data_IF_062752553260
#
_entry.id   IF_062752553260
#
_cell.length_a   1.000
_cell.length_b   1.000
_cell.length_c   1.000
_cell.angle_alpha   90.00
_cell.angle_beta   90.00
_cell.angle_gamma   90.00
#
_symmetry.space_group_name_H-M   'P 1'
#
loop_
_entity.id
_entity.type
_entity.pdbx_description
1 polymer ?
#
# COMPACT_ATOMS: atom_id res chain seq x y z
N UNK A 1 -16.78 -45.31 59.44
CA UNK A 1 -16.68 -43.88 59.48
C UNK A 1 -15.67 -43.40 58.24
N UNK A 2 -16.76 -42.84 57.63
CA UNK A 2 -16.63 -41.87 56.40
C UNK A 2 -14.98 -41.10 56.87
N UNK A 3 -14.51 -40.01 55.32
CA UNK A 3 -14.89 -40.11 54.56
C UNK A 3 -13.67 -39.63 53.30
N UNK A 4 -13.68 -39.48 51.91
CA UNK A 4 -14.13 -39.11 50.73
C UNK A 4 -13.58 -38.66 50.05
N UNK A 5 -13.93 -39.20 48.72
CA UNK A 5 -13.33 -38.68 47.38
C UNK A 5 -12.96 -37.78 47.07
N UNK A 6 -11.32 -37.82 46.23
CA UNK A 6 -11.62 -36.45 45.27
C UNK A 6 -10.35 -36.71 43.89
N UNK A 7 -10.36 -37.36 42.95
CA UNK A 7 -9.85 -37.43 41.96
C UNK A 7 -8.50 -36.63 41.43
N UNK A 8 -7.21 -37.15 41.32
CA UNK A 8 -6.55 -35.76 40.31
C UNK A 8 -6.63 -36.25 39.09
N UNK A 9 -8.14 -35.02 38.38
CA UNK A 9 -7.71 -35.13 36.96
C UNK A 9 -6.75 -34.16 36.51
N UNK A 10 -5.77 -34.80 35.97
CA UNK A 10 -4.25 -34.56 35.44
C UNK A 10 -5.42 -33.59 34.22
N UNK A 11 -4.64 -32.49 34.33
CA UNK A 11 -5.01 -31.65 33.70
C UNK A 11 -4.29 -31.21 32.40
N UNK A 12 -4.34 -31.97 30.99
CA UNK A 12 -3.85 -31.95 30.07
C UNK A 12 -3.22 -29.82 29.93
N UNK A 13 -1.84 -30.04 29.69
CA UNK A 13 -1.56 -28.32 29.16
C UNK A 13 -2.28 -28.23 27.70
N UNK A 14 -3.40 -27.65 28.18
CA UNK A 14 -4.36 -27.03 27.13
C UNK A 14 -3.31 -25.92 26.92
N UNK A 15 -2.69 -25.93 26.12
CA UNK A 15 -1.63 -24.72 25.03
C UNK A 15 -2.96 -24.12 24.01
N UNK A 16 -4.13 -23.66 24.60
CA UNK A 16 -4.53 -23.07 23.83
C UNK A 16 -3.92 -21.21 23.79
N UNK A 17 -3.11 -21.41 22.28
CA UNK A 17 -2.78 -20.32 22.35
C UNK A 17 -3.28 -19.31 22.48
N UNK A 18 -2.71 -17.91 22.94
CA UNK A 18 -2.98 -16.76 23.40
C UNK A 18 -3.66 -16.02 22.58
N UNK A 19 -4.59 -16.19 21.93
CA UNK A 19 -5.07 -15.52 21.31
C UNK A 19 -5.22 -13.96 21.54
N UNK A 20 -4.39 -13.19 20.72
CA UNK A 20 -4.37 -11.92 21.11
C UNK A 20 -5.13 -11.31 20.22
N UNK A 21 -6.66 -11.08 20.49
CA UNK A 21 -7.58 -9.57 19.99
C UNK A 21 -7.10 -8.70 18.96
N UNK A 22 -6.13 -8.41 17.97
CA UNK A 22 -6.04 -7.50 17.34
C UNK A 22 -7.30 -6.72 16.96
N UNK A 23 -8.00 -6.02 17.55
CA UNK A 23 -9.57 -5.40 16.78
C UNK A 23 -8.78 -4.33 16.16
N UNK A 24 -7.92 -3.55 17.01
CA UNK A 24 -6.55 -2.43 15.64
C UNK A 24 -6.81 -3.11 14.59
N UNK A 25 -6.30 -4.28 14.03
CA UNK A 25 -5.85 -5.19 12.76
C UNK A 25 -7.57 -4.68 11.61
N UNK A 26 -8.75 -5.31 12.28
CA UNK A 26 -9.48 -4.95 11.21
C UNK A 26 -10.40 -3.51 11.56
N UNK A 27 -10.15 -2.76 11.82
CA UNK A 27 -10.23 -0.96 11.98
C UNK A 27 -9.23 -0.73 11.25
N UNK A 28 -8.23 -1.44 10.97
CA UNK A 28 -7.21 -0.83 10.08
C UNK A 28 -7.28 -1.30 8.92
N UNK A 29 -7.44 -2.68 8.55
CA UNK A 29 -8.09 -3.00 6.65
C UNK A 29 -9.07 -2.79 6.77
N UNK A 30 -10.40 -1.84 7.51
CA UNK A 30 -11.19 -1.41 7.10
C UNK A 30 -11.32 0.01 6.86
N UNK A 31 -10.62 0.98 7.52
CA UNK A 31 -10.51 2.28 6.84
C UNK A 31 -9.20 2.32 6.37
N UNK A 32 -8.69 1.40 5.93
CA UNK A 32 -7.89 0.97 4.09
C UNK A 32 -8.49 0.83 3.10
N UNK A 33 -9.67 0.30 3.05
CA UNK A 33 -10.26 -0.02 2.31
C UNK A 33 -11.33 0.80 2.02
N UNK A 34 -11.83 1.71 3.26
CA UNK A 34 -12.74 2.86 3.00
C UNK A 34 -11.93 4.16 2.17
N UNK A 35 -10.51 4.16 2.78
CA UNK A 35 -9.47 5.30 1.98
C UNK A 35 -9.49 4.65 0.44
N UNK A 36 -8.87 3.00 0.08
CA UNK A 36 -8.65 2.49 -0.64
C UNK A 36 -10.46 3.57 -2.27
N UNK A 37 -11.24 2.97 -1.73
CA UNK A 37 -12.73 3.33 -2.23
C UNK A 37 -12.48 4.74 -2.87
N UNK A 38 -12.91 5.63 -1.62
CA UNK A 38 -12.61 7.08 -1.53
C UNK A 38 -11.42 7.59 -3.03
N UNK A 39 -9.96 7.20 -2.83
CA UNK A 39 -8.94 7.05 -3.43
C UNK A 39 -9.26 7.09 -5.07
N UNK A 40 -9.80 5.60 -5.47
CA UNK A 40 -10.24 5.30 -6.90
C UNK A 40 -11.14 5.73 -7.43
N UNK A 41 -12.46 6.36 -6.73
CA UNK A 41 -13.48 7.50 -6.67
C UNK A 41 -12.71 8.71 -7.02
N UNK A 42 -12.31 9.49 -6.52
CA UNK A 42 -11.38 10.82 -6.69
C UNK A 42 -10.34 10.34 -7.91
N UNK A 43 -9.58 9.32 -8.54
CA UNK A 43 -9.03 9.11 -9.92
C UNK A 43 -10.17 8.73 -10.75
N UNK A 44 -11.41 8.17 -10.56
CA UNK A 44 -11.97 8.32 -11.63
C UNK A 44 -12.91 9.72 -11.84
N UNK A 45 -13.17 9.84 -10.67
CA UNK A 45 -14.55 11.58 -11.56
C UNK A 45 -13.05 12.54 -11.56
N UNK A 46 -11.73 12.42 -10.82
CA UNK A 46 -11.01 13.62 -11.17
C UNK A 46 -9.93 13.49 -12.39
N UNK A 47 -9.82 12.04 -13.08
CA UNK A 47 -9.03 11.61 -14.40
C UNK A 47 -9.06 12.84 -15.42
N UNK A 48 -10.29 13.75 -15.65
CA UNK A 48 -10.51 14.42 -16.71
C UNK A 48 -9.50 16.24 -15.89
N UNK A 49 -9.61 16.37 -14.60
CA UNK A 49 -8.50 17.28 -14.27
C UNK A 49 -7.58 16.84 -13.86
N UNK A 50 -6.98 16.00 -13.55
CA UNK A 50 -5.64 15.23 -13.98
C UNK A 50 -4.98 15.44 -14.68
N UNK A 51 -5.79 14.86 -15.64
CA UNK A 51 -5.13 14.90 -17.12
C UNK A 51 -4.48 16.42 -17.97
N UNK A 52 -5.54 17.46 -17.44
CA UNK A 52 -6.14 18.36 -17.76
C UNK A 52 -4.68 19.49 -17.44
N UNK A 53 -4.19 19.17 -16.23
CA UNK A 53 -2.76 19.48 -14.64
C UNK A 53 -1.80 18.73 -15.66
N UNK A 54 -1.39 17.62 -16.03
CA UNK A 54 -0.56 16.99 -16.72
C UNK A 54 -0.31 17.45 -17.99
N UNK A 55 -1.04 18.53 -18.63
CA UNK A 55 -1.03 19.32 -20.17
C UNK A 55 -1.75 18.34 -21.30
N UNK A 56 -2.51 17.45 -20.78
CA UNK A 56 -2.58 16.40 -22.22
C UNK A 56 -4.10 17.49 -22.43
N UNK A 57 -3.89 18.02 -23.41
CA UNK A 57 -4.73 19.14 -24.27
C UNK A 57 -6.20 18.19 -24.73
N UNK A 58 -7.13 18.70 -24.61
CA UNK A 58 -8.46 17.80 -25.11
C UNK A 58 -8.36 17.21 -26.37
N UNK A 59 -7.47 17.70 -27.27
CA UNK A 59 -7.60 17.13 -28.86
C UNK A 59 -6.23 16.12 -29.00
N UNK A 60 -5.76 15.72 -27.76
CA UNK A 60 -4.50 15.24 -27.69
C UNK A 60 -4.68 13.63 -28.15
N UNK A 61 -4.29 12.65 -29.40
CA UNK A 61 -4.57 11.29 -29.67
C UNK A 61 -4.38 10.61 -28.23
N UNK A 62 -3.50 10.91 -27.21
CA UNK A 62 -3.49 10.45 -26.17
C UNK A 62 -4.03 10.91 -25.00
N UNK A 63 -5.15 11.43 -24.87
CA UNK A 63 -6.50 11.54 -24.08
C UNK A 63 -6.52 10.44 -23.50
N UNK A 64 -7.37 9.53 -24.71
CA UNK A 64 -8.41 8.49 -24.33
C UNK A 64 -7.59 7.02 -24.25
N UNK A 65 -6.31 7.26 -24.74
CA UNK A 65 -5.61 5.34 -24.10
C UNK A 65 -4.78 6.05 -22.54
N UNK A 66 -4.79 7.57 -21.85
CA UNK A 66 -4.62 7.84 -20.72
C UNK A 66 -5.86 7.59 -19.81
N UNK A 67 -6.88 8.11 -20.35
CA UNK A 67 -8.16 7.92 -19.49
C UNK A 67 -8.71 6.57 -19.33
N UNK A 68 -8.08 5.40 -20.42
CA UNK A 68 -8.39 4.46 -19.88
C UNK A 68 -7.32 3.42 -18.86
N UNK A 69 -6.27 4.26 -18.93
CA UNK A 69 -4.96 3.66 -17.95
C UNK A 69 -4.96 4.10 -16.81
N UNK A 70 -5.88 5.19 -16.57
CA UNK A 70 -6.45 6.15 -15.08
C UNK A 70 -7.41 4.84 -14.31
N UNK A 71 -8.66 4.59 -15.27
CA UNK A 71 -9.48 3.90 -15.09
C UNK A 71 -9.49 2.56 -14.54
N UNK A 72 -8.29 1.90 -15.32
CA UNK A 72 -7.95 0.36 -14.75
C UNK A 72 -7.26 0.96 -13.93
N UNK A 73 -6.31 1.84 -13.47
CA UNK A 73 -5.64 1.94 -12.22
C UNK A 73 -6.32 2.58 -10.89
N UNK A 74 -7.28 2.92 -10.84
CA UNK A 74 -8.37 3.48 -10.09
C UNK A 74 -9.12 1.85 -9.25
N UNK A 75 -9.37 0.73 -10.06
CA UNK A 75 -9.33 -0.38 -9.75
C UNK A 75 -8.20 -1.03 -8.75
N UNK A 76 -6.93 -0.65 -8.96
CA UNK A 76 -5.47 -1.70 -8.17
C UNK A 76 -5.84 -0.58 -6.94
N UNK A 77 -5.87 0.21 -6.87
CA UNK A 77 -6.11 1.60 -5.34
C UNK A 77 -6.50 1.23 -4.80
N UNK A 78 -8.14 -0.06 -4.20
CA UNK A 78 -7.92 -0.15 -2.93
C UNK A 78 -7.36 -1.21 -2.66
N UNK A 79 -6.68 -2.67 -3.67
CA UNK A 79 -6.01 -2.98 -3.03
C UNK A 79 -4.73 -2.68 -2.96
N UNK A 80 -3.90 -1.99 -3.66
CA UNK A 80 -3.06 -1.04 -3.35
C UNK A 80 -3.07 -0.47 -1.77
N UNK A 81 -3.57 0.17 -1.22
CA UNK A 81 -4.05 0.59 0.03
C UNK A 81 -4.28 -0.63 1.15
N UNK A 82 -4.56 -1.27 0.71
CA UNK A 82 -4.93 -2.87 2.02
C UNK A 82 -3.61 -3.15 1.89
N UNK A 83 -2.90 -3.50 1.06
CA UNK A 83 -1.36 -3.91 0.98
C UNK A 83 -0.30 -2.66 1.66
N UNK A 84 -0.87 -1.71 1.71
CA UNK A 84 -0.16 -0.98 2.63
C UNK A 84 -0.09 -0.65 3.90
N UNK A 85 -1.38 -1.31 4.18
CA UNK A 85 -1.96 -1.43 5.60
C UNK A 85 -1.49 -2.56 6.12
N UNK A 86 -1.37 -3.77 5.50
CA UNK A 86 -0.89 -5.10 5.61
C UNK A 86 0.18 -5.27 6.00
N UNK A 87 1.33 -4.20 4.87
CA UNK A 87 2.21 -3.74 5.12
C UNK A 87 2.75 -3.36 6.85
N UNK A 88 1.86 -2.53 7.32
CA UNK A 88 2.27 -1.94 8.41
C UNK A 88 1.55 -2.91 9.93
N UNK A 89 0.94 -3.50 8.92
CA UNK A 89 0.68 -4.66 10.44
C UNK A 89 1.66 -5.58 10.53
N UNK A 90 1.78 -5.94 9.41
CA UNK A 90 3.51 -7.48 9.06
C UNK A 90 4.67 -7.00 10.24
N UNK A 91 4.52 -5.56 9.93
CA UNK A 91 5.75 -4.31 10.39
C UNK A 91 5.53 -4.35 11.87
N UNK A 92 4.51 -4.21 12.16
CA UNK A 92 3.95 -4.04 13.90
C UNK A 92 4.02 -5.45 14.12
N UNK A 93 4.03 -6.71 13.56
CA UNK A 93 4.34 -7.88 14.38
C UNK A 93 5.69 -8.43 14.32
N UNK A 94 6.52 -7.47 13.82
CA UNK A 94 8.22 -7.73 13.72
C UNK A 94 8.36 -8.76 12.59
N UNK A 95 7.31 -8.85 11.67
CA UNK A 95 7.06 -9.92 10.66
C UNK A 95 7.50 -8.81 9.45
N UNK A 96 8.97 -8.58 9.35
CA UNK A 96 9.25 -7.82 7.91
C UNK A 96 9.35 -9.05 6.49
N UNK A 97 9.47 -10.07 6.55
CA UNK A 97 9.94 -11.32 5.57
C UNK A 97 8.85 -11.68 4.68
N UNK A 98 7.57 -12.05 5.35
CA UNK A 98 6.40 -11.97 5.16
C UNK A 98 6.18 -11.05 3.77
N UNK A 99 6.00 -9.78 4.47
CA UNK A 99 5.44 -8.54 3.59
C UNK A 99 7.04 -8.55 1.99
N UNK A 100 7.90 -8.79 1.95
CA UNK A 100 8.98 -8.67 1.09
C UNK A 100 8.69 -10.47 0.33
N UNK A 101 8.51 -11.08 0.93
CA UNK A 101 8.14 -12.22 0.18
C UNK A 101 7.17 -12.05 -1.05
N UNK A 102 5.86 -11.78 -0.32
CA UNK A 102 4.76 -11.28 -0.88
C UNK A 102 4.88 -10.19 -2.60
N UNK A 103 5.56 -9.12 -1.84
CA UNK A 103 5.82 -8.15 -2.88
C UNK A 103 6.52 -8.46 -4.10
N UNK A 104 7.85 -9.30 -3.14
CA UNK A 104 8.19 -9.68 -4.65
C UNK A 104 7.92 -10.97 -5.23
N UNK A 105 7.43 -11.42 -5.12
CA UNK A 105 6.25 -12.70 -6.16
C UNK A 105 5.51 -11.29 -7.23
N UNK A 106 4.47 -10.47 -6.26
CA UNK A 106 4.20 -9.85 -7.22
C UNK A 106 4.58 -9.12 -8.08
N UNK A 107 5.94 -8.39 -7.69
CA UNK A 107 6.61 -7.58 -9.02
C UNK A 107 7.23 -8.59 -10.01
N UNK A 108 7.74 -9.72 -9.68
CA UNK A 108 8.09 -10.82 -10.41
C UNK A 108 6.57 -11.26 -11.47
N UNK A 109 5.38 -11.49 -10.77
CA UNK A 109 3.94 -11.37 -12.18
C UNK A 109 4.26 -10.74 -12.70
N UNK A 110 4.37 -8.79 -12.00
CA UNK A 110 4.24 -8.10 -12.75
C UNK A 110 5.26 -7.40 -14.35
N UNK A 111 6.71 -7.93 -13.47
CA UNK A 111 8.10 -8.21 -15.10
C UNK A 111 7.28 -9.03 -16.04
N UNK A 112 6.41 -10.47 -16.16
CA UNK A 112 6.00 -11.16 -16.59
C UNK A 112 5.12 -10.88 -17.41
N UNK A 113 4.07 -10.06 -16.96
CA UNK A 113 2.75 -9.93 -17.06
C UNK A 113 3.04 -8.66 -18.03
N UNK A 114 3.42 -7.24 -17.86
CA UNK A 114 3.97 -6.82 -18.48
C UNK A 114 4.17 -6.47 -20.00
N UNK A 115 5.03 -7.43 -20.50
CA UNK A 115 5.60 -7.51 -22.19
C UNK A 115 4.50 -8.40 -22.60
N UNK A 116 3.84 -9.30 -21.87
CA UNK A 116 2.88 -10.19 -22.30
C UNK A 116 1.47 -9.39 -22.51
N UNK A 117 0.87 -8.36 -21.64
CA UNK A 117 -0.52 -7.58 -22.23
C UNK A 117 -0.43 -6.44 -23.06
N UNK A 118 1.08 -6.18 -22.75
CA UNK A 118 1.94 -4.87 -24.04
C UNK A 118 1.99 -5.18 -25.87
N UNK A 119 2.72 -6.26 -25.84
CA UNK A 119 3.15 -6.58 -27.07
C UNK A 119 2.05 -8.02 -27.26
N UNK A 120 1.78 -9.15 -26.58
CA UNK A 120 1.13 -10.04 -27.02
C UNK A 120 -0.31 -10.25 -27.11
N UNK A 121 -0.95 -9.49 -26.30
CA UNK A 121 -2.42 -8.96 -26.22
C UNK A 121 -2.71 -7.08 -26.93
N UNK A 122 -1.47 -6.77 -27.37
CA UNK A 122 -1.76 -5.23 -28.12
C UNK A 122 -2.02 -4.48 -27.58
N UNK A 123 -2.48 -4.65 -25.88
CA UNK A 123 -3.35 -3.74 -25.09
C UNK A 123 -2.56 -2.15 -24.85
N UNK A 124 -1.13 -2.15 -25.33
CA UNK A 124 -0.47 -1.12 -24.99
C UNK A 124 -0.12 -0.69 -23.72
N UNK A 125 -0.41 0.72 -23.33
CA UNK A 125 -0.71 1.80 -22.67
C UNK A 125 -1.79 0.76 -21.45
N UNK A 126 -3.03 0.62 -21.92
CA UNK A 126 -3.90 -0.22 -20.56
C UNK A 126 -3.34 -1.60 -20.54
N UNK A 127 -2.51 -2.76 -21.37
CA UNK A 127 -1.98 -3.75 -20.60
C UNK A 127 -0.68 -3.08 -19.73
N UNK A 128 -0.30 -2.35 -19.70
CA UNK A 128 0.49 -1.82 -18.54
C UNK A 128 -0.30 -1.66 -16.83
N UNK A 129 -1.45 -0.78 -17.50
CA UNK A 129 -2.65 -0.61 -16.09
C UNK A 129 -3.00 -2.39 -15.56
N UNK A 130 -3.33 -3.50 -16.42
CA UNK A 130 -3.87 -4.42 -15.86
C UNK A 130 -2.61 -5.22 -15.27
N UNK A 131 -1.16 -5.21 -16.05
CA UNK A 131 -0.36 -6.01 -15.07
C UNK A 131 -0.31 -5.24 -14.12
N UNK A 132 -0.06 -4.23 -13.55
CA UNK A 132 0.23 -3.52 -12.51
C UNK A 132 -1.36 -4.05 -11.44
N UNK A 133 -2.27 -3.68 -11.86
CA UNK A 133 -3.60 -4.29 -10.95
C UNK A 133 -3.62 -5.34 -10.70
N UNK A 134 -3.47 -6.75 -11.43
CA UNK A 134 -3.56 -7.86 -11.24
C UNK A 134 -2.17 -8.22 -10.18
N UNK A 135 -0.75 -7.92 -10.22
CA UNK A 135 0.11 -7.87 -10.08
C UNK A 135 -0.17 -7.60 -7.68
N UNK A 136 -1.48 -6.13 -8.21
CA UNK A 136 -1.54 -5.77 -6.30
C UNK A 136 -2.38 -6.58 -5.88
N UNK A 137 -3.16 -6.86 -6.75
CA UNK A 137 -4.33 -7.64 -6.44
C UNK A 137 -3.88 -9.36 -5.99
N UNK A 138 -2.85 -9.99 -6.54
CA UNK A 138 -2.09 -10.90 -6.40
C UNK A 138 -1.49 -10.51 -4.78
N UNK A 139 -0.73 -9.56 -4.79
CA UNK A 139 0.33 -9.16 -3.33
C UNK A 139 -0.77 -8.66 -2.16
N UNK A 140 -1.60 -8.02 -2.46
CA UNK A 140 -2.65 -8.18 -1.23
C UNK A 140 -3.48 -9.43 -1.00
N UNK A 141 -3.65 -10.14 -1.74
CA UNK A 141 -4.30 -11.44 -1.89
C UNK A 141 -3.46 -12.61 -0.88
N UNK A 142 -2.15 -12.80 -1.28
CA UNK A 142 -1.25 -13.52 -0.87
C UNK A 142 -0.80 -13.25 0.52
N UNK A 143 -0.93 -11.42 1.14
CA UNK A 143 -0.51 -10.93 2.04
C UNK A 143 -1.69 -11.53 3.57
N UNK A 144 -3.47 -11.28 2.56
CA UNK A 144 -4.06 -11.62 3.35
C UNK A 144 -4.28 -13.12 3.59
N UNK A 145 -3.93 -13.82 3.26
CA UNK A 145 -3.82 -15.11 3.23
C UNK A 145 -3.11 -15.28 4.33
N UNK A 146 -1.57 -15.32 4.28
CA UNK A 146 -0.66 -15.31 5.39
C UNK A 146 -1.17 -14.68 6.42
N UNK A 147 -2.20 -13.74 6.83
CA UNK A 147 -2.18 -12.93 7.98
C UNK A 147 -3.87 -13.83 8.18
N UNK A 148 -4.66 -14.10 7.42
CA UNK A 148 -5.25 -14.89 8.02
C UNK A 148 -5.22 -16.84 8.87
N UNK A 149 -3.71 -16.79 8.04
CA UNK A 149 -3.09 -18.35 8.97
C UNK A 149 -2.68 -17.86 9.97
N UNK A 150 -2.09 -16.30 10.48
CA UNK A 150 -1.64 -16.08 11.97
C UNK A 150 -2.55 -15.77 12.46
N UNK A 151 -3.75 -14.82 12.01
CA UNK A 151 -5.06 -14.39 13.16
C UNK A 151 -6.31 -14.76 12.28
N UNK A 152 -7.14 -15.26 13.70
CA UNK A 152 -8.06 -15.54 12.88
C UNK A 152 -9.14 -14.11 12.96
N UNK A 153 -9.46 -14.11 11.62
CA UNK A 153 -10.20 -12.75 11.14
C UNK A 153 -11.61 -13.29 11.61
N UNK A 154 -12.11 -12.49 12.85
CA UNK A 154 -13.47 -12.78 13.61
C UNK A 154 -13.80 -10.91 12.98
N UNK A 155 -15.04 -10.34 12.77
CA UNK A 155 -15.87 -9.66 12.80
C UNK A 155 -15.36 -8.51 13.18
N UNK A 156 -15.42 -7.31 13.10
CA UNK A 156 -14.90 -6.23 13.33
C UNK A 156 -16.43 -5.56 14.71
N UNK A 157 -15.99 -5.61 15.88
CA UNK A 157 -16.89 -5.19 16.94
C UNK A 157 -16.95 -3.42 16.38
N UNK A 158 -18.18 -2.86 16.56
CA UNK A 158 -18.29 -1.32 16.20
C UNK A 158 -18.16 -0.48 17.31
N UNK A 159 -18.03 -0.89 18.59
CA UNK A 159 -17.77 -0.08 19.93
C UNK A 159 -16.36 -0.40 20.24
N UNK A 160 -15.46 -0.04 19.78
CA UNK A 160 -13.96 -0.08 20.23
C UNK A 160 -13.02 1.06 19.11
N UNK A 161 -13.93 1.88 18.36
CA UNK A 161 -13.60 2.51 17.06
C UNK A 161 -12.69 3.61 17.56
N UNK A 162 -11.20 3.92 17.96
CA UNK A 162 -10.94 5.23 18.15
C UNK A 162 -10.36 6.09 16.61
N UNK A 163 -11.77 6.07 16.12
CA UNK A 163 -11.26 7.08 14.97
C UNK A 163 -10.69 8.25 14.61
N UNK A 164 -10.74 8.87 16.26
CA UNK A 164 -9.97 10.55 16.52
C UNK A 164 -8.60 10.01 16.68
N UNK A 165 -8.18 9.12 17.14
CA UNK A 165 -6.68 9.07 17.41
C UNK A 165 -6.20 8.69 15.91
N UNK A 166 -6.12 7.71 15.50
CA UNK A 166 -5.52 6.98 14.02
C UNK A 166 -5.56 8.09 12.91
N UNK A 167 -6.47 9.18 13.15
CA UNK A 167 -7.45 10.33 11.89
C UNK A 167 -6.44 11.78 12.22
N UNK A 168 -5.80 11.67 13.92
CA UNK A 168 -4.55 12.54 14.04
C UNK A 168 -3.96 12.66 13.70
N UNK A 169 -3.12 11.42 14.16
CA UNK A 169 -1.67 10.62 13.36
C UNK A 169 -1.70 10.77 11.79
N UNK A 170 -2.46 9.96 10.74
CA UNK A 170 -2.88 10.09 9.49
C UNK A 170 -2.82 11.51 9.48
N UNK A 171 -3.40 12.78 9.68
CA UNK A 171 -3.48 13.91 9.47
C UNK A 171 -2.14 14.79 9.22
N UNK A 172 -1.51 14.49 10.67
CA UNK A 172 0.23 14.95 10.61
C UNK A 172 0.97 14.26 9.89
N UNK A 173 0.71 13.01 8.98
CA UNK A 173 1.71 12.21 8.02
C UNK A 173 1.35 13.03 7.16
N UNK A 174 -0.04 13.16 6.47
CA UNK A 174 -0.42 13.67 5.70
C UNK A 174 0.31 14.87 5.14
N UNK A 175 -0.02 16.09 6.27
CA UNK A 175 0.34 17.48 6.45
C UNK A 175 2.14 17.62 5.88
N UNK A 176 2.65 16.50 6.76
CA UNK A 176 3.95 16.41 6.46
C UNK A 176 4.85 15.91 5.19
N UNK A 177 3.61 14.75 4.04
CA UNK A 177 3.84 14.47 3.00
C UNK A 177 3.82 15.85 2.12
N UNK A 178 2.58 16.01 2.14
CA UNK A 178 1.99 17.64 1.67
C UNK A 178 3.06 18.66 1.58
N UNK A 179 3.50 18.91 2.65
CA UNK A 179 4.47 20.26 3.03
C UNK A 179 5.54 19.77 1.74
N UNK A 180 6.28 18.25 2.24
CA UNK A 180 7.40 17.95 0.97
C UNK A 180 7.37 17.96 -0.06
N UNK A 181 5.99 17.51 -0.52
CA UNK A 181 6.09 17.52 -1.76
C UNK A 181 5.81 18.84 -3.11
N UNK A 182 5.41 19.78 -1.49
CA UNK A 182 4.96 21.19 -2.23
C UNK A 182 6.60 21.81 -2.14
N UNK A 183 7.18 21.63 -1.28
CA UNK A 183 8.76 21.92 -1.15
C UNK A 183 9.57 21.88 -2.62
N UNK A 184 9.24 20.23 -2.47
CA UNK A 184 9.41 19.85 -4.28
C UNK A 184 9.47 20.15 -5.25
N UNK A 185 8.30 20.17 -5.08
CA UNK A 185 7.23 20.64 -6.75
C UNK A 185 7.94 21.93 -7.17
N UNK A 186 7.82 23.01 -5.48
CA UNK A 186 8.46 24.53 -5.95
C UNK A 186 9.83 24.43 -6.44
N UNK A 187 11.07 23.41 -5.86
CA UNK A 187 12.35 23.26 -6.40
C UNK A 187 12.63 23.36 -7.41
N UNK A 188 11.44 21.92 -8.00
CA UNK A 188 11.59 21.44 -9.30
C UNK A 188 11.30 22.39 -10.23
N UNK A 189 10.31 22.88 -10.37
CA UNK A 189 9.46 24.30 -10.86
C UNK A 189 10.65 25.39 -11.39
N UNK A 190 11.22 25.74 -10.11
CA UNK A 190 12.34 26.63 -10.24
C UNK A 190 13.79 26.42 -10.66
N UNK A 191 14.23 24.84 -10.70
CA UNK A 191 15.18 24.34 -11.66
C UNK A 191 14.64 24.62 -13.71
N UNK A 192 13.84 24.19 -13.30
CA UNK A 192 13.15 24.34 -14.58
C UNK A 192 13.00 25.11 -15.59
N UNK A 193 12.95 26.31 -14.74
CA UNK A 193 12.77 28.07 -15.38
C UNK A 193 14.12 27.86 -15.62
N UNK A 194 15.22 27.73 -14.92
CA UNK A 194 16.35 28.07 -14.90
C UNK A 194 17.34 27.40 -16.11
N UNK A 195 16.59 26.20 -17.26
CA UNK A 195 17.24 25.43 -18.44
C UNK A 195 17.30 24.59 -18.06
N UNK A 196 17.08 23.50 -19.40
CA UNK A 196 17.27 21.83 -19.54
C UNK A 196 18.68 21.58 -18.64
N UNK A 197 19.75 22.13 -19.03
CA UNK A 197 21.09 21.77 -18.31
C UNK A 197 20.32 21.47 -16.56
N UNK A 198 20.46 22.64 -16.26
CA UNK A 198 20.16 22.59 -14.68
C UNK A 198 18.84 21.48 -14.23
N UNK A 199 18.18 21.81 -14.84
CA UNK A 199 17.16 20.45 -14.72
C UNK A 199 17.52 18.89 -14.73
N UNK A 200 18.30 18.70 -15.91
CA UNK A 200 19.20 17.34 -15.91
C UNK A 200 19.97 17.14 -14.50
N UNK A 201 20.48 17.75 -13.89
CA UNK A 201 21.52 18.26 -12.66
C UNK A 201 20.67 17.70 -11.61
N UNK A 202 19.38 18.30 -11.39
CA UNK A 202 18.87 18.17 -10.70
C UNK A 202 17.83 17.06 -10.47
N UNK A 203 17.53 16.45 -11.96
CA UNK A 203 16.58 15.18 -11.59
C UNK A 203 18.03 13.74 -11.19
N UNK A 204 18.91 14.27 -11.43
CA UNK A 204 20.38 13.07 -10.98
C UNK A 204 20.74 13.38 -9.60
N UNK A 205 20.67 14.60 -9.20
CA UNK A 205 21.05 14.64 -7.85
C UNK A 205 19.47 14.29 -7.10
N UNK A 206 19.03 14.28 -7.07
CA UNK A 206 17.35 13.99 -6.89
C UNK A 206 16.88 12.30 -6.76
N UNK A 207 17.48 11.58 -7.49
CA UNK A 207 17.44 10.12 -7.82
C UNK A 207 18.43 9.75 -6.82
N UNK A 208 19.56 10.25 -6.92
CA UNK A 208 21.04 9.45 -5.97
C UNK A 208 20.02 9.71 -4.29
N UNK A 209 19.79 11.14 -4.13
CA UNK A 209 19.26 11.75 -2.78
C UNK A 209 17.50 10.31 -2.41
N UNK A 210 17.30 10.29 -3.22
CA UNK A 210 16.11 9.55 -3.13
C UNK A 210 16.90 8.10 -2.69
N UNK A 211 17.89 7.52 -3.49
CA UNK A 211 18.37 6.03 -3.28
C UNK A 211 19.19 5.64 -2.03
N UNK A 212 19.84 7.17 -1.33
CA UNK A 212 20.73 7.28 -0.10
C UNK A 212 19.10 7.31 1.09
N UNK A 213 18.04 8.02 0.81
CA UNK A 213 16.59 7.98 1.25
C UNK A 213 16.41 6.55 1.92
N UNK A 214 16.32 5.99 1.03
CA UNK A 214 15.76 4.52 1.27
C UNK A 214 16.52 3.74 1.58
N UNK A 215 17.42 3.55 1.04
CA UNK A 215 18.62 3.07 2.07
C UNK A 215 18.91 3.42 3.64
N UNK A 216 18.77 4.43 3.89
CA UNK A 216 18.84 4.93 5.19
C UNK A 216 17.27 4.52 6.23
N UNK A 217 16.11 4.90 5.52
CA UNK A 217 15.08 4.11 5.70
C UNK A 217 14.99 2.48 6.12
N UNK A 218 15.43 1.79 5.07
CA UNK A 218 15.54 0.39 5.41
C UNK A 218 16.55 0.03 6.55
N UNK A 219 17.42 0.54 6.65
CA UNK A 219 18.57 0.39 7.93
C UNK A 219 17.70 0.82 9.25
N UNK A 220 17.09 2.06 9.35
CA UNK A 220 16.44 2.75 10.02
C UNK A 220 14.98 1.55 10.57
N UNK A 221 14.33 1.08 9.93
CA UNK A 221 13.37 -0.20 9.76
C UNK A 221 14.22 -1.38 9.98
N UNK A 222 15.27 -1.92 10.03
CA UNK A 222 16.21 -2.85 10.84
C UNK A 222 16.31 -3.29 12.00
N UNK A 223 16.74 -1.58 12.11
CA UNK A 223 17.08 -0.89 13.70
C UNK A 223 15.75 -1.28 14.69
N UNK A 224 14.70 -0.56 14.06
CA UNK A 224 13.48 -0.83 15.11
C UNK A 224 12.86 -2.21 15.63
N UNK A 225 13.28 -3.21 14.74
CA UNK A 225 13.03 -5.01 14.81
C UNK A 225 13.77 -5.02 16.37
N UNK A 226 15.23 -4.94 16.36
CA UNK A 226 16.00 -5.60 17.42
C UNK A 226 15.84 -5.33 18.45
#
# INVERSE_FOLDING_TARGET
>A
MSEGVKGTNGRLPTGVAERHQFSSVSTALFLAVGIGIIEALALALGSELLLGLMGISSTSPMRVPAKQFLAVRALGAPAFVVSLALQGIFRGFKDTKTPVFCLGIGNFAAIFLFPLLMYYFGLGVSGAAISTVISQYLVAFSMMWYLNQRVMILPPRFEELQFGGYLKSGGFLIGRTLSVLFTMTLATSMAARQGAVAMAAHQICLQVWLAVSLLTDALAASAQVN
#
